data_IF_024421851523
#
_entry.id   IF_024421851523
#
_cell.length_a   1.000
_cell.length_b   1.000
_cell.length_c   1.000
_cell.angle_alpha   90.00
_cell.angle_beta   90.00
_cell.angle_gamma   90.00
#
_symmetry.space_group_name_H-M   'P 1'
#
loop_
_entity.id
_entity.type
_entity.pdbx_description
1 polymer ?
#
# COMPACT_ATOMS: atom_id res chain seq x y z
N UNK A 1 1.90 10.01 10.30
CA UNK A 1 1.00 8.95 10.80
C UNK A 1 -0.39 9.89 10.34
N UNK A 2 -1.09 8.77 10.22
CA UNK A 2 -2.35 9.26 9.49
C UNK A 2 -3.58 7.97 9.30
N UNK A 3 -4.59 8.83 9.62
CA UNK A 3 -5.95 7.40 9.42
C UNK A 3 -5.66 7.39 7.85
N UNK A 4 -5.35 7.83 7.11
CA UNK A 4 -5.15 7.59 5.73
C UNK A 4 -3.97 7.84 4.85
N UNK A 5 -3.20 6.77 3.86
CA UNK A 5 -2.34 6.80 2.90
C UNK A 5 -2.80 7.04 1.43
N UNK A 6 -2.32 8.65 0.82
CA UNK A 6 -2.44 8.94 -0.38
C UNK A 6 -1.67 9.37 -0.98
N UNK A 7 -0.98 8.89 -2.20
CA UNK A 7 0.64 8.89 -2.63
C UNK A 7 0.41 10.44 -3.69
N UNK A 8 -0.94 10.32 -4.05
CA UNK A 8 -1.52 10.72 -5.22
C UNK A 8 -1.21 10.56 -6.96
N UNK A 9 -0.26 9.49 -6.76
CA UNK A 9 0.52 9.23 -7.88
C UNK A 9 -0.61 7.81 -9.03
N UNK A 10 -0.26 8.18 -10.00
CA UNK A 10 -1.08 7.38 -11.24
C UNK A 10 -0.34 6.34 -11.39
N UNK A 11 -1.00 5.10 -11.03
CA UNK A 11 -0.46 3.89 -11.37
C UNK A 11 -0.77 3.24 -12.15
N UNK A 12 0.00 2.85 -13.08
CA UNK A 12 -0.13 2.19 -14.31
C UNK A 12 -0.19 1.24 -14.43
N UNK A 13 -1.23 0.49 -15.62
CA UNK A 13 -1.48 -1.18 -15.87
C UNK A 13 -0.98 -1.82 -15.32
N UNK A 14 -1.25 -3.21 -14.66
CA UNK A 14 0.04 -4.33 -14.26
C UNK A 14 1.55 -3.83 -13.33
N UNK A 15 0.96 -2.65 -13.28
CA UNK A 15 2.88 -1.92 -11.72
C UNK A 15 1.84 -1.64 -10.48
N UNK A 16 2.70 -1.63 -9.88
CA UNK A 16 1.62 -1.73 -8.40
C UNK A 16 2.08 -0.59 -7.66
N UNK A 17 1.28 -0.04 -6.57
CA UNK A 17 1.61 0.83 -5.80
C UNK A 17 1.20 0.05 -4.35
N UNK A 18 2.11 0.37 -3.09
CA UNK A 18 2.26 -0.69 -2.28
C UNK A 18 2.40 0.76 -0.68
N UNK A 19 1.74 0.03 0.08
CA UNK A 19 1.56 0.78 1.49
C UNK A 19 1.80 -0.19 2.81
N UNK A 20 2.68 0.31 3.40
CA UNK A 20 3.38 0.02 4.68
C UNK A 20 2.05 -0.27 5.85
N UNK A 21 1.96 -1.73 6.36
CA UNK A 21 1.33 -1.75 7.27
C UNK A 21 2.19 -1.53 8.94
N UNK A 22 3.22 -2.06 8.55
CA UNK A 22 4.41 -2.12 9.76
C UNK A 22 5.04 -1.05 9.98
N UNK A 23 5.70 -0.73 11.04
CA UNK A 23 6.99 0.31 11.43
C UNK A 23 8.25 -0.40 10.58
N UNK A 24 8.70 1.47 10.88
CA UNK A 24 10.30 0.46 10.03
C UNK A 24 11.57 0.97 11.20
N UNK A 25 12.32 0.22 11.56
CA UNK A 25 13.83 0.80 12.45
C UNK A 25 14.30 1.50 11.64
N UNK A 26 15.31 2.98 12.23
CA UNK A 26 16.14 3.71 11.62
C UNK A 26 17.16 3.14 10.43
N UNK A 27 17.23 2.20 10.26
CA UNK A 27 17.87 1.54 9.21
C UNK A 27 17.26 1.61 7.95
N UNK A 28 15.91 1.65 8.00
CA UNK A 28 14.92 1.43 6.72
C UNK A 28 14.67 -0.45 7.02
N UNK A 29 15.08 -0.88 7.81
CA UNK A 29 14.25 -2.40 7.70
C UNK A 29 13.01 -2.36 8.65
N UNK A 30 12.17 -3.30 8.14
CA UNK A 30 11.14 -3.84 9.07
C UNK A 30 10.99 -4.06 10.73
N UNK A 31 10.65 -3.04 11.04
CA UNK A 31 10.25 -3.01 12.36
C UNK A 31 8.99 -3.94 12.93
N UNK A 32 8.76 -4.19 14.16
CA UNK A 32 7.65 -5.16 15.07
C UNK A 32 6.53 -4.59 15.50
N UNK A 33 6.11 -3.59 15.12
CA UNK A 33 4.99 -2.80 15.46
C UNK A 33 4.40 -2.77 14.03
N UNK A 34 3.13 -3.42 14.06
CA UNK A 34 2.50 -3.87 13.27
C UNK A 34 1.16 -2.76 13.48
N UNK A 35 0.14 -2.71 12.18
CA UNK A 35 -1.12 -2.44 12.29
C UNK A 35 -2.28 -2.87 12.79
N UNK A 36 -2.60 -1.89 13.86
CA UNK A 36 -3.77 -3.06 14.97
C UNK A 36 -4.82 -2.64 14.82
N UNK A 37 -5.62 -2.67 13.40
CA UNK A 37 -6.62 -2.67 13.15
C UNK A 37 -7.65 -3.66 12.50
N UNK A 38 -8.75 -4.10 12.95
CA UNK A 38 -8.77 -5.35 12.01
C UNK A 38 -9.44 -5.27 10.55
N UNK A 39 -9.07 -4.35 10.24
CA UNK A 39 -9.19 -3.95 8.81
C UNK A 39 -8.72 -2.90 8.36
N UNK A 40 -8.66 -2.52 6.87
CA UNK A 40 -7.92 -1.45 5.70
C UNK A 40 -8.97 -1.46 4.79
N UNK A 41 -9.58 -0.28 4.77
CA UNK A 41 -10.15 0.33 3.39
C UNK A 41 -8.92 0.47 2.29
N UNK A 42 -9.38 -0.03 1.03
CA UNK A 42 -8.67 -0.07 -0.13
C UNK A 42 -9.46 0.81 -1.11
N UNK A 43 -9.24 1.93 -1.72
CA UNK A 43 -9.90 2.85 -2.51
C UNK A 43 -9.47 3.46 -3.73
N UNK A 44 -10.25 3.93 -4.59
CA UNK A 44 -9.56 4.38 -5.95
C UNK A 44 -10.06 5.43 -6.20
N UNK A 45 -9.84 6.62 -6.95
CA UNK A 45 -10.20 7.49 -7.19
C UNK A 45 -11.02 7.56 -8.42
N UNK A 46 -11.74 7.24 -8.63
CA UNK A 46 -12.82 7.91 -10.40
C UNK A 46 -12.73 6.72 -10.94
N UNK A 47 -11.95 5.10 -10.54
CA UNK A 47 -11.48 4.16 -11.29
C UNK A 47 -12.30 3.26 -11.81
N UNK A 48 -12.25 2.84 -12.98
CA UNK A 48 -13.14 1.74 -13.64
C UNK A 48 -12.46 0.75 -14.17
N UNK A 49 -12.25 -0.38 -13.76
CA UNK A 49 -11.40 -1.34 -14.58
C UNK A 49 -11.36 -2.35 -13.27
N UNK A 50 -10.05 -3.67 -12.99
CA UNK A 50 -10.09 -4.48 -11.92
C UNK A 50 -8.96 -4.21 -11.42
N UNK A 51 -8.99 -4.54 -10.20
CA UNK A 51 -7.21 -4.05 -9.88
C UNK A 51 -7.26 -5.77 -8.51
N UNK A 52 -5.89 -6.23 -8.45
CA UNK A 52 -5.56 -7.01 -7.62
C UNK A 52 -5.16 -6.64 -6.31
N UNK A 53 -5.31 -7.13 -5.50
CA UNK A 53 -4.88 -6.78 -3.65
C UNK A 53 -4.15 -7.98 -3.61
N UNK A 54 -2.96 -7.37 -3.27
CA UNK A 54 -1.95 -8.43 -2.12
C UNK A 54 -1.62 -7.78 -0.91
N UNK A 55 -1.82 -8.92 0.02
CA UNK A 55 -2.22 -8.36 1.63
C UNK A 55 -0.86 -9.69 1.55
N UNK A 56 0.67 -8.70 2.39
CA UNK A 56 1.58 -9.43 2.98
C UNK A 56 1.29 -9.33 4.31
N UNK A 57 1.38 -10.55 5.26
CA UNK A 57 1.58 -10.67 6.65
C UNK A 57 2.45 -11.75 7.27
N UNK A 58 2.90 -11.71 8.35
CA UNK A 58 3.51 -12.43 9.11
C UNK A 58 2.43 -13.87 9.71
N UNK A 59 3.49 -14.49 9.91
CA UNK A 59 1.99 -15.77 10.55
C UNK A 59 3.36 -16.78 11.31
N UNK A 60 3.19 -16.63 12.59
CA UNK A 60 4.30 -17.04 13.39
C UNK A 60 5.72 -16.76 12.74
N UNK A 61 6.47 -17.28 12.51
CA UNK A 61 7.88 -17.40 11.72
C UNK A 61 7.28 -17.24 10.00
N UNK A 62 6.45 -17.38 9.10
CA UNK A 62 6.54 -17.05 7.98
C UNK A 62 6.05 -16.08 7.58
N UNK A 63 6.54 -15.74 6.45
CA UNK A 63 5.67 -14.59 5.26
C UNK A 63 4.70 -15.28 4.36
N UNK A 64 3.57 -14.83 4.31
CA UNK A 64 2.80 -15.10 3.76
C UNK A 64 1.91 -13.93 2.92
N UNK A 65 1.17 -14.48 1.64
CA UNK A 65 0.55 -13.41 1.02
C UNK A 65 -0.63 -14.15 0.83
N UNK A 66 -2.06 -12.80 1.12
CA UNK A 66 -3.24 -13.18 0.75
C UNK A 66 -4.12 -12.60 -0.58
N UNK A 67 -3.90 -13.01 -1.34
CA UNK A 67 -4.76 -12.22 -3.11
C UNK A 67 -6.17 -12.48 -3.15
N UNK A 68 -6.93 -11.02 -3.41
CA UNK A 68 -8.20 -10.98 -4.22
C UNK A 68 -8.24 -10.04 -4.92
N UNK A 69 -9.17 -10.46 -6.24
CA UNK A 69 -9.26 -9.57 -7.13
C UNK A 69 -10.49 -9.22 -7.02
N UNK A 70 -11.03 -7.96 -7.28
CA UNK A 70 -12.36 -6.47 -7.36
C UNK A 70 -12.60 -5.97 -8.66
N UNK A 71 -13.62 -6.06 -9.67
CA UNK A 71 -13.76 -5.38 -10.43
C UNK A 71 -14.37 -4.13 -9.90
N UNK A 72 -14.64 -2.76 -10.92
CA UNK A 72 -15.23 -1.50 -10.27
C UNK A 72 -15.59 -0.97 -11.95
N UNK A 73 -17.01 -1.10 -11.69
CA UNK A 73 -18.16 -0.61 -12.79
C UNK A 73 -18.17 -1.69 -13.63
N UNK A 74 -18.65 -1.48 -15.01
CA UNK A 74 -19.23 -2.01 -16.26
C UNK A 74 -17.73 -2.16 -17.50
N UNK A 75 -16.61 -2.08 -17.00
CA UNK A 75 -15.66 -2.04 -18.18
C UNK A 75 -14.50 -2.67 -17.91
N UNK A 76 -13.80 -3.33 -18.79
CA UNK A 76 -12.86 -4.19 -18.14
C UNK A 76 -12.74 -5.29 -17.23
N UNK A 77 -13.81 -5.86 -16.96
CA UNK A 77 -13.65 -6.49 -15.70
C UNK A 77 -12.96 -8.07 -15.78
N UNK A 78 -12.28 -8.23 -14.59
CA UNK A 78 -11.36 -10.00 -14.74
C UNK A 78 -12.73 -11.34 -14.57
N UNK A 79 -13.03 -12.00 -14.89
CA UNK A 79 -13.30 -13.29 -14.95
C UNK A 79 -13.28 -13.80 -13.25
N UNK A 80 -13.84 -14.06 -12.62
CA UNK A 80 -13.51 -14.18 -11.45
C UNK A 80 -12.96 -13.61 -10.11
N UNK A 81 -12.93 -12.02 -10.43
CA UNK A 81 -13.05 -10.93 -9.34
C UNK A 81 -14.47 -10.67 -8.72
N UNK A 82 -14.26 -10.38 -7.56
CA UNK A 82 -15.77 -9.70 -7.32
C UNK A 82 -16.01 -8.15 -7.69
N UNK A 83 -17.23 -8.36 -7.87
CA UNK A 83 -17.91 -6.92 -8.63
C UNK A 83 -18.01 -6.12 -6.79
N UNK A 84 -17.55 -4.91 -6.95
CA UNK A 84 -17.77 -3.64 -6.63
C UNK A 84 -18.30 -2.77 -6.59
N UNK A 85 -19.29 -1.84 -6.47
CA UNK A 85 -20.72 -0.74 -6.79
C UNK A 85 -19.98 0.18 -5.91
N UNK A 86 -19.07 0.55 -5.30
CA UNK A 86 -18.48 1.60 -4.27
C UNK A 86 -16.95 2.22 -4.87
N UNK A 87 -16.67 2.68 -4.73
CA UNK A 87 -14.87 3.08 -4.58
C UNK A 87 -14.11 2.20 -3.90
N UNK A 88 -14.81 1.69 -2.55
CA UNK A 88 -13.72 1.18 -1.81
C UNK A 88 -14.24 -0.30 -1.18
N UNK A 89 -13.02 -1.16 -1.22
CA UNK A 89 -12.84 -2.51 -0.77
C UNK A 89 -12.43 -2.67 0.87
N UNK A 90 -12.94 -3.48 1.85
CA UNK A 90 -12.23 -3.57 2.84
C UNK A 90 -11.66 -4.97 2.97
N UNK A 91 -10.62 -4.95 3.06
CA UNK A 91 -9.42 -6.06 3.39
C UNK A 91 -9.30 -6.25 5.14
N UNK A 92 -9.58 -7.46 5.51
CA UNK A 92 -9.61 -8.47 6.41
C UNK A 92 -8.19 -8.48 7.33
N UNK A 93 -7.60 -7.95 8.02
CA UNK A 93 -6.43 -7.78 8.62
C UNK A 93 -6.13 -9.35 9.69
N UNK A 94 -5.60 -10.13 9.22
CA UNK A 94 -4.92 -11.22 10.17
C UNK A 94 -3.76 -11.55 10.59
N UNK A 95 -2.83 -11.64 11.72
CA UNK A 95 -2.06 -11.96 12.11
C UNK A 95 -1.24 -10.82 12.14
N UNK A 96 -0.04 -10.63 11.40
CA UNK A 96 0.72 -9.23 11.59
C UNK A 96 0.98 -8.70 10.16
N UNK A 97 0.00 -7.66 10.16
CA UNK A 97 0.33 -7.07 8.62
C UNK A 97 1.31 -6.05 8.63
N UNK A 98 1.93 -6.83 6.68
CA UNK A 98 3.34 -6.18 6.70
C UNK A 98 3.07 -4.81 5.54
N UNK A 99 2.35 -5.35 4.38
CA UNK A 99 2.38 -4.41 3.41
C UNK A 99 0.78 -4.94 2.03
N UNK A 100 0.15 -3.85 2.01
CA UNK A 100 -1.04 -4.02 0.59
C UNK A 100 -0.13 -3.28 -0.61
N UNK A 101 -0.11 -4.41 -1.60
CA UNK A 101 0.06 -3.85 -2.69
C UNK A 101 -1.04 -4.03 -3.47
N UNK A 102 -0.96 -2.83 -4.58
CA UNK A 102 -2.37 -2.62 -5.56
C UNK A 102 -2.22 -2.51 -6.86
N UNK A 103 -2.45 -3.67 -7.74
CA UNK A 103 -2.20 -3.59 -9.10
C UNK A 103 -3.24 -3.56 -9.87
N UNK A 104 -3.37 -2.33 -10.73
CA UNK A 104 -4.76 -2.51 -10.98
C UNK A 104 -4.39 -3.49 -12.57
N UNK A 105 -5.54 -3.80 -13.09
CA UNK A 105 -5.47 -4.39 -14.18
C UNK A 105 -6.17 -4.37 -15.57
N UNK A 106 -5.75 -3.92 -16.60
CA UNK A 106 -5.96 -3.57 -18.12
C UNK A 106 -6.61 -1.76 -18.10
N UNK A 107 -6.58 -1.20 -16.61
CA UNK A 107 -6.68 0.39 -16.57
C UNK A 107 -5.26 0.50 -15.88
N UNK A 108 -5.08 1.93 -15.99
CA UNK A 108 -4.45 2.60 -14.53
C UNK A 108 -5.08 3.25 -13.68
N UNK A 109 -4.43 3.78 -12.72
CA UNK A 109 -5.51 4.36 -11.92
C UNK A 109 -4.91 5.05 -10.46
N UNK A 110 -5.57 6.17 -9.50
CA UNK A 110 -4.66 6.76 -8.31
C UNK A 110 -5.93 5.81 -7.52
N UNK A 111 -4.55 5.02 -6.31
CA UNK A 111 -4.98 4.00 -5.14
C UNK A 111 -5.09 4.87 -3.98
N UNK A 112 -5.28 4.77 -2.80
CA UNK A 112 -4.97 5.41 -0.92
C UNK A 112 -5.70 3.89 -0.48
N UNK A 113 -5.47 4.16 0.85
CA UNK A 113 -5.72 3.21 1.62
C UNK A 113 -5.97 4.01 3.10
N UNK A 114 -7.22 3.88 3.54
CA UNK A 114 -7.48 4.29 4.67
C UNK A 114 -7.90 3.42 5.74
N UNK A 115 -7.51 3.40 7.14
CA UNK A 115 -7.70 2.84 8.49
C UNK A 115 -8.70 2.44 8.94
N UNK A 116 -9.11 1.87 9.77
CA UNK A 116 -10.42 1.61 10.03
C UNK A 116 -10.29 1.25 11.61
N UNK A 117 -11.79 2.39 12.23
CA UNK A 117 -11.50 1.57 14.05
C UNK A 117 -11.22 2.93 14.60
N UNK A 118 -10.20 3.86 14.17
CA UNK A 118 -9.69 5.30 14.60
C UNK A 118 -8.30 4.50 14.32
N UNK A 119 -7.25 3.76 13.70
CA UNK A 119 -6.13 3.20 13.78
C UNK A 119 -5.54 4.59 12.84
N UNK A 120 -4.00 3.98 13.39
CA UNK A 120 -3.21 5.06 12.59
C UNK A 120 -2.11 4.28 11.72
N UNK A 121 -1.90 4.48 10.37
CA UNK A 121 -0.65 3.77 9.92
C UNK A 121 0.61 4.45 10.05
N UNK A 122 1.73 3.74 10.08
CA UNK A 122 3.32 4.02 10.59
C UNK A 122 3.18 4.75 9.10
N UNK A 123 4.91 5.66 9.69
CA UNK A 123 5.19 6.42 8.41
C UNK A 123 5.38 5.18 7.30
N UNK A 124 5.46 5.84 5.90
CA UNK A 124 5.89 4.79 4.72
C UNK A 124 7.19 5.35 3.90
N UNK A 125 7.97 6.19 5.10
CA UNK A 125 9.06 6.65 4.49
C UNK A 125 9.73 7.44 5.77
N UNK A 126 10.75 8.09 4.68
CA UNK A 126 11.32 9.32 5.58
C UNK A 126 11.38 10.61 5.10
N UNK A 127 10.98 11.94 5.33
CA UNK A 127 11.12 12.60 5.28
C UNK A 127 12.19 13.98 4.93
N UNK A 128 12.91 14.32 4.11
CA UNK A 128 14.24 15.09 3.81
C UNK A 128 13.56 16.67 3.52
N UNK A 129 14.02 16.77 4.37
CA UNK A 129 13.47 18.14 4.72
C UNK A 129 14.67 19.25 4.74
N UNK A 130 14.55 20.31 3.17
CA UNK A 130 16.27 21.30 3.25
C UNK A 130 15.45 22.12 3.01
N UNK A 131 15.99 23.36 4.00
CA UNK A 131 15.32 24.93 4.42
C UNK A 131 16.68 25.26 3.59
N UNK A 132 16.35 25.83 2.20
CA UNK A 132 17.82 27.17 1.63
C UNK A 132 17.12 28.37 2.09
N UNK A 133 17.81 29.20 2.76
CA UNK A 133 17.71 30.23 3.89
C UNK A 133 18.92 31.21 2.72
N UNK A 134 17.72 32.37 1.97
CA UNK A 134 18.26 33.66 1.86
C UNK A 134 18.89 34.64 2.44
N UNK A 135 19.44 35.31 3.16
CA UNK A 135 19.43 36.02 4.38
C UNK A 135 18.03 36.78 4.59
N UNK A 136 17.56 37.43 5.79
CA UNK A 136 16.40 37.50 6.48
C UNK A 136 15.05 37.93 5.70
N UNK A 137 14.60 37.28 4.77
CA UNK A 137 13.90 37.61 4.11
C UNK A 137 12.99 36.23 3.14
N UNK A 138 13.61 35.28 2.97
CA UNK A 138 13.11 34.01 2.38
C UNK A 138 13.56 32.44 3.07
N UNK A 139 13.12 31.87 3.92
CA UNK A 139 13.46 30.78 3.62
C UNK A 139 12.16 29.64 2.80
N UNK A 140 12.99 28.84 1.98
CA UNK A 140 12.13 28.04 1.16
C UNK A 140 12.81 26.48 1.38
N UNK A 141 11.60 26.16 2.39
CA UNK A 141 11.81 24.65 2.34
C UNK A 141 11.12 23.95 1.48
N UNK A 142 12.09 22.83 0.89
CA UNK A 142 12.04 21.47 -0.04
C UNK A 142 11.86 20.53 0.87
N UNK A 143 10.78 19.60 0.81
CA UNK A 143 10.77 18.54 1.39
C UNK A 143 10.09 17.08 0.44
N UNK A 144 11.38 16.45 0.71
CA UNK A 144 11.33 14.93 -0.69
C UNK A 144 10.80 13.98 0.71
N UNK A 145 9.57 13.36 -0.06
CA UNK A 145 9.28 11.78 1.01
C UNK A 145 10.21 10.99 0.11
N UNK A 146 11.31 10.28 0.73
CA UNK A 146 11.71 9.36 0.09
C UNK A 146 11.17 7.74 1.08
N UNK A 147 10.30 6.50 0.14
CA UNK A 147 9.31 5.72 0.42
C UNK A 147 10.52 4.53 0.92
N UNK A 148 9.85 4.17 2.31
CA UNK A 148 10.81 2.85 2.32
C UNK A 148 11.10 1.53 1.19
N UNK A 149 12.08 1.13 1.18
CA UNK A 149 12.06 0.23 -0.12
C UNK A 149 11.48 -1.31 0.28
N UNK A 150 10.95 -1.79 -0.88
CA UNK A 150 10.42 -3.04 -0.40
C UNK A 150 11.67 -4.19 -0.61
N UNK A 151 11.74 -4.92 0.61
CA UNK A 151 12.74 -6.07 0.22
C UNK A 151 11.96 -7.18 -1.12
N UNK A 152 13.47 -8.12 -1.49
CA UNK A 152 13.88 -8.87 -2.74
C UNK A 152 12.38 -9.07 -3.28
N UNK A 153 12.60 -10.40 -1.76
CA UNK A 153 11.36 -11.55 -1.37
C UNK A 153 9.71 -11.00 -1.53
N UNK A 154 9.80 -10.11 -1.32
CA UNK A 154 7.99 -8.92 -1.20
C UNK A 154 7.71 -8.78 -2.93
N UNK A 155 9.17 -7.83 -3.13
CA UNK A 155 8.95 -8.05 -4.61
C UNK A 155 8.39 -9.14 -5.91
N UNK A 156 9.32 -10.68 -5.31
CA UNK A 156 9.07 -11.75 -5.64
C UNK A 156 7.67 -12.22 -5.34
N UNK A 157 7.36 -12.17 -4.41
CA UNK A 157 5.38 -11.91 -3.88
C UNK A 157 5.01 -11.13 -5.19
N UNK A 158 5.11 -10.52 -4.99
CA UNK A 158 4.19 -9.48 -5.92
C UNK A 158 3.97 -10.11 -7.51
N UNK A 159 5.01 -10.67 -7.81
CA UNK A 159 4.71 -11.42 -9.62
C UNK A 159 4.69 -12.64 -8.92
N UNK A 160 4.60 -13.34 -7.93
CA UNK A 160 4.48 -14.97 -7.75
C UNK A 160 3.17 -15.20 -8.13
N UNK A 161 2.77 -16.20 -8.63
CA UNK A 161 1.47 -16.34 -8.71
C UNK A 161 1.14 -17.93 -6.97
N UNK A 162 1.96 -17.52 -6.23
CA UNK A 162 1.91 -18.60 -5.26
C UNK A 162 1.97 -18.35 -3.62
N UNK A 163 2.36 -19.18 -2.84
CA UNK A 163 3.21 -18.86 -1.25
C UNK A 163 4.66 -18.35 -1.42
N UNK A 164 4.72 -17.56 -0.70
CA UNK A 164 6.11 -17.62 -1.15
C UNK A 164 7.15 -17.87 0.36
N UNK A 165 7.97 -18.93 0.07
CA UNK A 165 8.65 -19.27 1.78
C UNK A 165 10.10 -18.73 0.99
N UNK A 166 10.02 -17.86 2.17
CA UNK A 166 11.50 -17.50 2.55
C UNK A 166 12.46 -18.59 3.52
N UNK A 167 13.61 -18.82 2.75
CA UNK A 167 14.71 -19.30 3.59
C UNK A 167 15.21 -18.64 4.52
#
# INVERSE_FOLDING_TARGET
>A
MGNSINFDEFVSAGSSESYWLVNHLDNGDMGTTYYAGASVNVCNVGFTGSMEISYFYKNGANYNVARSGFNFGSVNKVDGFTDVSGNCVTIGMLNNPILISVTPILNGGKFYIEATGGNTFSSQGVDIVSEGKISTQASKKLSIRRRYKLPGFMVSGMMAEGEILSD
#
